data_IF_028298084783
#
_entry.id   IF_028298084783
#
_cell.length_a   1.000
_cell.length_b   1.000
_cell.length_c   1.000
_cell.angle_alpha   90.00
_cell.angle_beta   90.00
_cell.angle_gamma   90.00
#
_symmetry.space_group_name_H-M   'P 1'
#
loop_
_entity.id
_entity.type
_entity.pdbx_description
1 polymer ?
#
# COMPACT_ATOMS: atom_id res chain seq x y z
N UNK A 1 14.68 -19.73 14.68
CA UNK A 1 13.10 -19.85 14.16
C UNK A 1 12.86 -20.98 15.37
N UNK A 2 11.78 -20.91 16.44
CA UNK A 2 11.40 -21.75 16.95
C UNK A 2 9.81 -21.77 16.55
N UNK A 3 9.57 -23.54 16.53
CA UNK A 3 8.17 -24.03 16.64
C UNK A 3 7.54 -25.12 17.13
N UNK A 4 6.32 -25.06 18.10
CA UNK A 4 5.85 -26.11 18.82
C UNK A 4 5.03 -26.75 18.23
N UNK A 5 5.00 -27.76 17.50
CA UNK A 5 3.76 -28.75 17.58
C UNK A 5 2.63 -29.25 19.07
N UNK A 6 1.50 -28.31 18.68
CA UNK A 6 0.52 -28.91 20.13
C UNK A 6 -0.65 -29.72 19.80
N UNK A 7 -1.01 -29.99 18.14
CA UNK A 7 -1.85 -31.06 18.07
C UNK A 7 -1.68 -31.08 16.48
N UNK A 8 -1.72 -32.40 16.20
CA UNK A 8 -0.92 -33.32 14.90
C UNK A 8 -2.61 -34.61 14.53
N UNK A 9 -3.63 -34.27 13.74
CA UNK A 9 -4.29 -35.36 13.31
C UNK A 9 -4.08 -35.69 11.83
N UNK A 10 -3.54 -36.91 11.68
CA UNK A 10 -2.87 -37.65 10.69
C UNK A 10 -3.62 -38.92 10.51
N UNK A 11 -4.64 -39.36 9.59
CA UNK A 11 -4.64 -40.49 8.92
C UNK A 11 -4.55 -40.21 7.52
N UNK A 12 -3.59 -41.41 6.96
CA UNK A 12 -3.21 -41.31 6.01
C UNK A 12 -4.22 -42.05 4.71
N UNK A 13 -4.98 -42.73 5.40
CA UNK A 13 -6.67 -43.41 4.62
C UNK A 13 -7.47 -42.53 4.41
N UNK A 14 -7.48 -41.07 5.63
CA UNK A 14 -8.64 -40.16 5.82
C UNK A 14 -7.62 -38.80 5.65
N UNK A 15 -7.34 -38.52 4.38
CA UNK A 15 -6.77 -37.41 4.60
C UNK A 15 -7.41 -36.04 4.44
N UNK A 16 -8.50 -36.34 3.89
CA UNK A 16 -9.40 -35.25 3.29
C UNK A 16 -9.94 -34.55 4.86
N UNK A 17 -10.41 -35.74 6.31
CA UNK A 17 -10.47 -35.43 7.30
C UNK A 17 -9.64 -35.24 8.51
N UNK A 18 -8.37 -35.77 8.23
CA UNK A 18 -7.40 -36.04 9.15
C UNK A 18 -6.40 -35.24 8.42
N UNK A 19 -5.68 -34.10 8.30
CA UNK A 19 -5.08 -33.67 7.63
C UNK A 19 -4.34 -32.35 8.18
N UNK A 20 -4.24 -31.63 9.40
CA UNK A 20 -4.34 -30.90 9.90
C UNK A 20 -3.27 -30.82 11.17
N UNK A 21 -2.25 -30.15 11.50
CA UNK A 21 -1.36 -30.02 12.61
C UNK A 21 -1.82 -28.11 13.32
N UNK A 22 -1.87 -28.17 14.73
CA UNK A 22 -1.82 -27.18 15.19
C UNK A 22 -0.34 -26.79 15.79
N UNK A 23 0.17 -25.74 15.38
CA UNK A 23 1.35 -25.08 16.10
C UNK A 23 1.56 -23.70 16.07
N UNK A 24 2.87 -23.28 17.06
CA UNK A 24 2.72 -21.90 17.89
C UNK A 24 4.67 -22.29 17.41
N UNK A 25 4.41 -20.81 16.26
CA UNK A 25 5.26 -20.75 15.96
C UNK A 25 6.66 -19.52 16.75
N UNK A 26 7.52 -18.69 17.10
CA UNK A 26 7.91 -18.20 16.85
C UNK A 26 9.73 -18.08 16.82
N UNK A 27 9.77 -16.58 15.99
CA UNK A 27 11.20 -16.84 15.39
C UNK A 27 11.39 -15.05 15.08
N UNK A 28 12.72 -14.85 14.26
CA UNK A 28 13.01 -13.45 13.64
C UNK A 28 13.15 -13.95 12.29
N UNK A 29 12.53 -13.11 11.00
CA UNK A 29 12.75 -12.90 10.13
C UNK A 29 13.66 -12.07 9.66
N UNK A 30 14.80 -12.14 8.70
CA UNK A 30 15.53 -11.53 8.19
C UNK A 30 15.39 -11.13 6.94
N UNK A 31 15.07 -10.26 6.32
CA UNK A 31 15.24 -10.25 4.50
C UNK A 31 16.83 -9.03 4.61
N UNK A 32 17.70 -9.96 3.30
CA UNK A 32 18.66 -9.33 3.37
C UNK A 32 18.64 -9.26 1.99
N UNK A 33 19.20 -7.40 1.37
CA UNK A 33 19.19 -7.62 -0.08
C UNK A 33 20.68 -8.57 -0.49
N UNK A 34 20.39 -9.24 -1.61
CA UNK A 34 21.55 -10.33 -2.21
C UNK A 34 22.35 -9.84 -2.26
N UNK A 35 22.38 -8.04 -2.92
CA UNK A 35 23.61 -7.34 -3.37
C UNK A 35 24.20 -6.47 -2.18
N UNK A 36 25.27 -6.10 -1.67
CA UNK A 36 25.35 -4.91 -0.82
C UNK A 36 25.19 -5.00 0.61
N UNK A 37 24.28 -6.14 1.44
CA UNK A 37 24.71 -7.06 2.76
C UNK A 37 23.67 -6.28 3.23
N UNK A 38 23.11 -5.17 2.55
CA UNK A 38 22.35 -4.07 3.65
C UNK A 38 20.74 -5.00 3.97
N UNK A 39 20.39 -4.70 5.33
CA UNK A 39 18.87 -5.27 5.72
C UNK A 39 17.86 -4.77 5.29
N UNK A 40 16.77 -5.31 4.36
CA UNK A 40 15.58 -4.75 3.82
C UNK A 40 14.44 -5.20 4.98
N UNK A 41 14.58 -5.99 6.09
CA UNK A 41 13.65 -6.12 7.27
C UNK A 41 14.21 -7.06 8.31
N UNK A 42 13.76 -6.46 9.08
CA UNK A 42 14.02 -7.34 10.25
C UNK A 42 12.47 -7.68 10.99
N UNK A 43 11.86 -8.94 11.23
CA UNK A 43 10.34 -9.14 11.95
C UNK A 43 10.12 -10.35 12.97
N UNK A 44 10.80 -9.73 13.67
CA UNK A 44 10.35 -11.01 14.71
C UNK A 44 8.80 -11.18 15.30
N UNK A 45 8.47 -12.68 15.39
CA UNK A 45 6.94 -12.89 15.20
C UNK A 45 6.53 -14.04 16.15
N UNK A 46 5.07 -13.98 17.04
CA UNK A 46 4.87 -15.51 17.38
C UNK A 46 3.75 -15.15 17.30
N UNK A 47 2.89 -16.69 17.37
CA UNK A 47 1.39 -17.24 17.51
C UNK A 47 1.29 -18.34 16.76
N UNK A 48 -0.32 -18.64 17.24
CA UNK A 48 -0.27 -19.78 16.33
C UNK A 48 -0.72 -19.83 14.73
N UNK A 49 -0.54 -20.59 14.27
CA UNK A 49 -0.86 -21.42 13.26
C UNK A 49 -0.80 -22.79 12.68
N UNK A 50 -2.33 -22.95 11.66
CA UNK A 50 -2.51 -24.22 10.97
C UNK A 50 -2.00 -24.76 10.19
N UNK A 51 -1.82 -25.76 9.65
CA UNK A 51 -1.20 -26.34 9.12
C UNK A 51 -1.83 -27.77 8.22
N UNK A 52 -1.73 -27.67 7.23
CA UNK A 52 -2.39 -29.05 6.60
C UNK A 52 -0.75 -29.22 5.46
N UNK A 53 -0.74 -30.16 5.99
CA UNK A 53 0.91 -30.91 5.36
C UNK A 53 0.88 -31.54 3.99
N UNK A 54 -0.50 -31.94 3.60
CA UNK A 54 -0.54 -33.16 1.97
C UNK A 54 -1.78 -32.44 1.41
N UNK A 55 -1.58 -32.77 -0.11
CA UNK A 55 -2.92 -32.46 -0.97
C UNK A 55 -3.74 -33.72 -0.94
N UNK A 56 -5.21 -33.16 -0.77
CA UNK A 56 -6.43 -34.61 0.05
C UNK A 56 -6.17 -35.41 -1.45
N UNK A 57 -5.94 -34.51 -3.28
CA UNK A 57 -6.29 -35.30 -3.47
C UNK A 57 -4.90 -36.49 -4.42
N UNK A 58 -3.16 -35.39 -4.59
CA UNK A 58 -2.51 -36.63 -5.15
C UNK A 58 -1.96 -37.40 -3.90
N UNK A 59 -2.18 -36.78 -2.71
CA UNK A 59 -1.22 -37.17 -1.15
C UNK A 59 0.24 -36.67 -0.93
N UNK A 60 0.71 -35.87 -1.94
CA UNK A 60 2.04 -35.09 -2.20
C UNK A 60 2.19 -33.85 -0.92
N UNK A 61 3.36 -33.96 -0.40
CA UNK A 61 3.46 -32.77 0.63
C UNK A 61 3.27 -32.01 -0.08
N UNK A 62 2.34 -31.28 0.00
CA UNK A 62 1.81 -29.30 -0.40
C UNK A 62 1.49 -28.68 1.15
N UNK A 63 2.59 -27.98 1.66
CA UNK A 63 2.24 -27.35 3.06
C UNK A 63 1.33 -26.18 2.58
N UNK A 64 0.04 -25.87 3.15
CA UNK A 64 -1.07 -25.25 3.71
C UNK A 64 -1.06 -24.67 5.20
N UNK A 65 -0.40 -23.72 4.94
CA UNK A 65 -0.12 -22.87 5.96
C UNK A 65 -0.84 -21.07 6.39
N UNK A 66 -1.65 -21.25 7.82
CA UNK A 66 -2.34 -20.44 8.20
C UNK A 66 -2.07 -20.04 9.08
N UNK A 67 -1.65 -18.81 9.47
CA UNK A 67 -1.20 -17.77 10.65
C UNK A 67 -1.32 -17.01 11.28
N UNK A 68 -1.77 -16.27 12.51
CA UNK A 68 -2.04 -15.02 13.18
C UNK A 68 -0.99 -14.83 13.89
N UNK A 69 -0.05 -13.70 13.91
CA UNK A 69 1.28 -13.71 14.58
C UNK A 69 1.59 -12.28 14.98
N UNK A 70 1.72 -12.31 16.71
CA UNK A 70 2.06 -11.04 17.32
C UNK A 70 3.75 -10.49 16.37
N UNK A 71 3.59 -9.16 16.22
CA UNK A 71 4.98 -8.86 15.32
C UNK A 71 5.63 -8.13 16.55
N UNK A 72 7.17 -8.35 16.97
CA UNK A 72 7.69 -7.44 17.79
C UNK A 72 8.06 -6.35 17.63
N UNK A 73 7.48 -5.42 18.54
CA UNK A 73 8.02 -3.93 18.45
C UNK A 73 9.92 -3.86 18.26
N UNK A 74 10.83 -4.31 18.06
CA UNK A 74 11.73 -4.26 17.48
C UNK A 74 11.58 -4.56 15.54
N UNK A 75 10.60 -5.25 15.51
CA UNK A 75 10.33 -5.28 13.81
C UNK A 75 10.53 -3.76 13.27
N UNK A 76 11.27 -3.76 12.21
CA UNK A 76 11.37 -2.45 11.26
C UNK A 76 11.31 -3.34 9.57
N UNK A 77 11.04 -2.32 8.82
CA UNK A 77 11.00 -2.15 7.43
C UNK A 77 11.97 -1.14 7.28
N UNK A 78 13.25 -1.40 6.22
CA UNK A 78 14.02 -0.04 5.52
C UNK A 78 13.25 0.10 4.46
N UNK A 79 13.26 1.40 4.42
CA UNK A 79 12.86 2.35 3.39
C UNK A 79 13.48 2.25 1.83
N UNK A 80 14.45 1.90 2.06
CA UNK A 80 15.59 1.00 1.07
C UNK A 80 15.15 0.20 -0.14
N UNK A 81 13.82 -0.69 0.58
CA UNK A 81 13.08 -1.48 -0.36
C UNK A 81 12.89 -1.07 -1.51
N UNK A 82 12.89 -1.91 -2.76
CA UNK A 82 12.77 -1.23 -4.00
C UNK A 82 11.01 -0.87 -4.20
N UNK A 83 10.27 -1.45 -3.73
CA UNK A 83 8.95 -1.11 -3.87
C UNK A 83 8.80 0.40 -2.97
N UNK A 84 9.19 0.21 -2.29
CA UNK A 84 9.05 1.73 -1.47
C UNK A 84 9.75 2.47 -1.90
N UNK A 85 11.02 2.63 -1.96
CA UNK A 85 11.66 3.32 -3.25
C UNK A 85 10.97 3.75 -4.51
N UNK A 86 10.30 3.10 -5.14
CA UNK A 86 9.41 3.57 -6.09
C UNK A 86 7.84 4.07 -5.76
N UNK A 87 7.36 3.97 -4.71
CA UNK A 87 6.09 4.21 -4.36
C UNK A 87 6.59 5.85 -3.87
N UNK A 88 7.56 5.89 -3.10
CA UNK A 88 7.80 7.39 -2.64
C UNK A 88 8.18 8.45 -4.01
N UNK A 89 8.97 7.76 -4.83
CA UNK A 89 9.18 8.27 -6.15
C UNK A 89 7.99 8.79 -6.89
N UNK A 90 7.17 7.80 -6.64
CA UNK A 90 5.33 7.96 -7.88
C UNK A 90 4.52 9.03 -6.74
N UNK A 91 4.50 8.92 -5.34
CA UNK A 91 4.37 10.27 -5.03
C UNK A 91 5.00 11.40 -5.15
N UNK A 92 6.25 11.63 -5.10
CA UNK A 92 7.49 12.84 -5.54
C UNK A 92 6.50 13.96 -6.57
N UNK A 93 5.82 13.05 -7.27
CA UNK A 93 5.15 13.67 -8.55
C UNK A 93 4.13 14.32 -8.21
N UNK A 94 3.27 14.34 -7.15
CA UNK A 94 2.51 15.26 -6.84
C UNK A 94 3.19 16.56 -6.08
N UNK A 95 4.51 17.11 -6.14
CA UNK A 95 5.23 18.23 -6.41
C UNK A 95 4.44 19.25 -7.24
N UNK A 96 4.45 18.27 -8.71
CA UNK A 96 3.34 19.15 -9.78
C UNK A 96 2.30 19.96 -9.66
N UNK A 97 1.72 19.59 -8.58
CA UNK A 97 0.33 20.13 -8.39
C UNK A 97 0.97 21.08 -6.87
N UNK A 98 1.98 21.26 -6.38
CA UNK A 98 2.33 22.32 -5.19
C UNK A 98 2.26 21.16 -4.03
N UNK A 99 1.97 20.09 -4.29
CA UNK A 99 2.16 19.46 -3.26
C UNK A 99 3.68 18.65 -3.09
N UNK A 100 4.40 19.36 -1.78
CA UNK A 100 5.85 18.64 -1.12
C UNK A 100 5.34 17.86 -0.19
N UNK A 101 6.29 16.36 -0.98
CA UNK A 101 5.89 15.04 0.31
C UNK A 101 6.91 15.06 1.09
N UNK A 102 7.96 15.35 0.90
CA UNK A 102 9.30 15.49 1.62
C UNK A 102 10.46 14.41 0.98
N UNK A 103 11.03 13.46 1.89
CA UNK A 103 12.21 12.34 1.91
C UNK A 103 11.52 11.67 2.95
N UNK A 104 11.30 10.50 1.98
CA UNK A 104 11.58 8.88 2.86
C UNK A 104 12.55 9.02 4.19
N UNK A 105 11.38 8.62 5.00
CA UNK A 105 12.74 8.03 6.28
C UNK A 105 13.42 6.89 5.71
N UNK A 106 14.45 6.25 6.64
CA UNK A 106 15.33 5.38 6.76
C UNK A 106 14.53 4.08 7.36
N UNK A 107 13.98 3.86 8.45
CA UNK A 107 12.99 2.89 8.81
C UNK A 107 11.74 3.30 9.23
N UNK A 108 10.62 1.93 8.67
CA UNK A 108 9.07 2.25 9.24
C UNK A 108 9.40 1.96 10.32
N UNK A 109 8.40 1.58 11.09
CA UNK A 109 8.34 1.05 12.20
C UNK A 109 6.64 0.15 12.05
N UNK A 110 6.67 -1.09 12.53
CA UNK A 110 5.13 -1.28 12.58
C UNK A 110 4.52 -0.11 13.78
N UNK A 111 3.53 0.36 13.71
CA UNK A 111 3.21 1.28 14.48
C UNK A 111 1.89 0.70 15.33
N UNK A 112 0.39 0.72 15.22
CA UNK A 112 -1.05 0.08 16.09
C UNK A 112 -1.29 -1.72 15.06
N UNK A 113 0.00 -1.93 14.17
CA UNK A 113 -0.50 -3.27 13.53
C UNK A 113 0.49 -4.02 14.39
N UNK A 114 0.28 -4.14 15.56
CA UNK A 114 0.67 -5.34 15.86
C UNK A 114 0.51 -6.86 15.81
N UNK A 115 0.11 -6.86 15.01
CA UNK A 115 0.15 -8.53 14.13
C UNK A 115 -0.60 -8.74 12.69
N UNK A 116 0.18 -9.79 12.21
CA UNK A 116 -0.18 -9.59 11.00
C UNK A 116 -0.87 -11.21 11.08
N UNK A 117 -1.78 -11.33 9.64
CA UNK A 117 -2.25 -12.85 9.50
C UNK A 117 -1.50 -13.45 7.94
N UNK A 118 -1.40 -14.46 7.81
CA UNK A 118 -0.32 -14.59 6.40
C UNK A 118 -0.82 -16.09 6.25
N UNK A 119 -1.29 -16.54 4.82
CA UNK A 119 -0.95 -17.65 4.03
C UNK A 119 -0.32 -18.26 3.45
N UNK A 120 0.63 -19.21 3.53
CA UNK A 120 1.42 -19.83 2.63
C UNK A 120 0.92 -20.86 2.01
N UNK A 121 0.95 -20.99 0.71
CA UNK A 121 0.65 -22.21 0.15
C UNK A 121 1.33 -22.32 -1.37
N UNK A 122 1.59 -23.07 -2.04
CA UNK A 122 2.09 -23.24 -3.53
C UNK A 122 3.26 -21.85 -3.56
N UNK A 123 4.92 -22.02 -2.24
CA UNK A 123 5.71 -20.91 -2.28
C UNK A 123 5.33 -19.47 -2.24
N UNK A 124 4.06 -19.06 -2.00
CA UNK A 124 3.44 -18.07 -1.63
C UNK A 124 2.79 -17.36 -0.62
N UNK A 125 3.13 -16.50 -0.41
CA UNK A 125 3.02 -15.68 1.16
C UNK A 125 2.26 -14.82 0.76
N UNK A 126 0.81 -15.36 1.03
CA UNK A 126 -0.31 -13.70 1.05
C UNK A 126 -0.92 -13.17 2.10
N UNK A 127 -1.41 -12.34 2.12
CA UNK A 127 -1.75 -11.44 3.51
C UNK A 127 -2.78 -11.38 3.48
N UNK A 128 -3.51 -11.93 4.80
CA UNK A 128 -5.09 -12.28 5.09
C UNK A 128 -5.30 -11.59 5.82
N UNK A 129 -4.96 -10.22 6.64
CA UNK A 129 -5.50 -8.55 6.88
C UNK A 129 -4.18 -7.93 6.34
N UNK A 130 -4.98 -6.16 6.17
CA UNK A 130 -4.05 -4.92 6.47
C UNK A 130 -2.82 -5.21 7.46
N UNK A 131 -1.94 -4.35 6.98
CA UNK A 131 -0.59 -3.84 8.19
C UNK A 131 -0.51 -2.34 8.28
N UNK A 132 -0.50 -1.57 8.96
CA UNK A 132 0.28 -0.60 8.97
C UNK A 132 1.90 -0.45 9.51
N UNK A 133 2.87 0.25 8.31
CA UNK A 133 3.81 0.62 9.32
C UNK A 133 3.93 2.62 9.29
N UNK A 134 4.42 3.37 10.05
CA UNK A 134 4.89 4.87 9.83
C UNK A 134 6.05 5.17 9.74
N UNK A 135 6.03 5.78 8.95
CA UNK A 135 7.26 6.60 8.02
C UNK A 135 7.01 8.04 9.04
N UNK A 136 7.61 8.32 9.96
CA UNK A 136 7.25 10.18 10.59
C UNK A 136 5.74 10.26 10.34
N UNK A 137 5.53 11.42 9.77
CA UNK A 137 4.34 11.73 8.96
C UNK A 137 3.47 10.83 8.60
N UNK A 138 3.78 10.04 7.99
CA UNK A 138 2.77 8.77 6.59
C UNK A 138 2.74 7.59 7.63
N UNK A 139 1.40 6.78 7.41
CA UNK A 139 1.23 5.83 7.35
C UNK A 139 1.08 4.92 6.07
N UNK A 140 1.60 3.67 5.75
CA UNK A 140 1.53 2.78 4.95
C UNK A 140 0.93 1.47 5.14
N UNK A 141 -0.51 1.42 4.90
CA UNK A 141 -1.10 0.46 4.99
C UNK A 141 -1.03 -0.65 3.52
N UNK A 142 -0.18 -1.60 4.02
CA UNK A 142 -0.24 -3.12 2.75
C UNK A 142 -2.26 -3.50 2.89
N UNK A 143 -2.29 -3.59 1.75
CA UNK A 143 -3.56 -4.50 1.83
C UNK A 143 -4.02 -5.69 1.70
N UNK A 144 -5.12 -6.23 2.64
CA UNK A 144 -5.04 -8.10 2.46
C UNK A 144 -5.50 -8.08 1.05
N UNK A 145 -4.74 -9.35 0.50
CA UNK A 145 -5.18 -10.11 -0.35
C UNK A 145 -3.10 -9.74 -1.35
N UNK A 146 -2.22 -8.78 -1.19
CA UNK A 146 -1.08 -8.98 -1.06
C UNK A 146 -0.42 -10.29 -1.07
N UNK A 147 0.29 -10.59 -2.12
CA UNK A 147 1.13 -11.77 -2.33
C UNK A 147 2.67 -11.17 -2.61
N UNK A 148 3.37 -12.43 -1.97
CA UNK A 148 4.70 -12.78 -2.92
C UNK A 148 5.06 -14.29 -2.81
N UNK A 149 5.51 -14.08 -3.98
CA UNK A 149 5.81 -15.80 -4.28
C UNK A 149 7.51 -15.72 -4.41
N UNK A 150 8.23 -16.46 -3.45
CA UNK A 150 9.53 -16.87 -3.14
C UNK A 150 10.65 -17.20 -4.25
N UNK A 151 10.04 -18.64 -5.03
CA UNK A 151 10.35 -18.84 -6.19
C UNK A 151 10.47 -17.92 -7.00
N UNK A 152 9.70 -17.57 -7.70
CA UNK A 152 9.78 -16.38 -8.83
C UNK A 152 10.26 -15.31 -8.32
N UNK A 153 10.69 -14.93 -7.59
CA UNK A 153 11.07 -13.59 -6.86
C UNK A 153 10.10 -12.50 -7.28
N UNK A 154 8.33 -12.86 -7.26
CA UNK A 154 7.64 -11.73 -7.73
C UNK A 154 6.75 -11.45 -6.30
N UNK A 155 5.81 -9.96 -6.74
CA UNK A 155 5.09 -9.88 -5.91
C UNK A 155 3.73 -9.45 -6.50
N UNK A 156 2.62 -9.05 -5.93
CA UNK A 156 1.25 -8.28 -6.66
C UNK A 156 0.80 -7.69 -5.07
N UNK A 157 0.75 -6.66 -4.87
CA UNK A 157 0.28 -5.86 -3.91
C UNK A 157 -0.63 -4.33 -3.70
N UNK A 158 -1.81 -4.29 -2.85
CA UNK A 158 -2.06 -2.74 -3.00
C UNK A 158 -1.82 -2.26 -1.60
N UNK A 159 -1.39 -1.04 -1.24
CA UNK A 159 -1.11 0.14 -0.61
C UNK A 159 -1.67 1.38 -0.59
N UNK A 160 -1.95 1.28 0.42
CA UNK A 160 -2.65 2.79 0.87
C UNK A 160 -1.37 3.81 1.58
N UNK A 161 -1.11 5.25 1.39
CA UNK A 161 -0.47 5.70 2.14
C UNK A 161 -1.07 7.18 2.49
N UNK A 162 -1.08 7.20 3.92
CA UNK A 162 -2.28 8.38 3.98
C UNK A 162 -1.09 9.29 4.88
N UNK A 163 -1.10 10.67 5.12
CA UNK A 163 -0.54 11.51 5.77
C UNK A 163 -1.28 11.59 7.15
N UNK A 164 -0.54 12.07 8.09
CA UNK A 164 -1.39 12.17 9.47
C UNK A 164 -2.24 14.00 8.64
N UNK A 165 -2.73 14.26 9.64
CA UNK A 165 -4.07 14.91 9.76
C UNK A 165 -3.38 16.59 9.68
N UNK A 166 -2.38 16.96 10.62
CA UNK A 166 -1.70 17.90 10.14
C UNK A 166 -0.69 18.43 8.72
N UNK A 167 -0.28 17.56 8.37
CA UNK A 167 0.29 17.44 7.01
C UNK A 167 -0.58 17.36 5.96
N UNK A 168 -1.80 16.61 6.25
CA UNK A 168 -3.07 16.55 5.40
C UNK A 168 -3.76 17.98 4.82
N UNK A 169 -3.55 18.90 6.13
CA UNK A 169 -4.22 19.97 6.40
C UNK A 169 -3.14 20.82 5.79
N UNK A 170 -1.70 20.62 6.05
CA UNK A 170 -1.10 21.53 4.79
C UNK A 170 -0.82 21.80 3.67
N UNK A 171 -0.83 20.34 3.00
CA UNK A 171 -0.85 19.78 1.92
C UNK A 171 -2.16 20.17 1.28
N UNK A 172 -3.54 20.94 1.64
CA UNK A 172 -4.81 20.90 1.10
C UNK A 172 -4.21 22.72 1.37
N UNK A 173 -3.70 23.26 2.05
CA UNK A 173 -3.21 24.42 1.57
C UNK A 173 -2.28 24.70 0.92
N UNK A 174 -1.56 24.04 0.15
CA UNK A 174 -0.29 24.23 -0.33
C UNK A 174 -1.44 24.10 -1.84
N UNK A 175 -2.75 23.19 -1.92
CA UNK A 175 -3.11 22.81 -3.47
C UNK A 175 -3.57 24.39 -3.66
N UNK A 176 -4.70 24.90 -2.80
CA UNK A 176 -5.20 26.29 -2.26
C UNK A 176 -3.88 27.68 -3.34
N UNK A 177 -2.38 27.32 -2.40
CA UNK A 177 -1.86 28.07 -3.21
C UNK A 177 -1.22 27.99 -4.81
N UNK A 178 -1.03 26.57 -5.08
CA UNK A 178 -0.62 26.09 -6.42
C UNK A 178 -1.85 26.47 -7.58
N UNK A 179 -2.78 26.60 -7.25
CA UNK A 179 -4.05 26.51 -7.75
C UNK A 179 -4.48 28.43 -8.28
N UNK A 180 -3.73 29.23 -7.68
CA UNK A 180 -3.52 30.39 -7.79
C UNK A 180 -3.12 30.97 -9.16
N UNK A 181 -2.36 30.29 -9.85
CA UNK A 181 -1.90 30.40 -11.64
C UNK A 181 -2.69 29.99 -12.26
N UNK A 182 -3.95 29.47 -11.88
CA UNK A 182 -5.40 28.89 -12.62
C UNK A 182 -6.11 30.39 -12.67
N UNK A 183 -7.41 30.77 -13.75
CA UNK A 183 -8.62 31.52 -13.41
C UNK A 183 -9.28 30.96 -12.37
N UNK A 184 -9.68 32.30 -11.75
CA UNK A 184 -10.23 32.35 -10.56
C UNK A 184 -11.32 30.97 -10.54
N UNK A 185 -11.99 31.01 -11.78
CA UNK A 185 -13.25 29.81 -11.79
C UNK A 185 -12.47 28.55 -12.28
N UNK A 186 -11.64 27.88 -12.52
CA UNK A 186 -11.20 26.92 -12.48
C UNK A 186 -10.72 26.19 -10.96
N UNK A 187 -10.47 27.51 -10.77
CA UNK A 187 -9.68 27.22 -8.61
C UNK A 187 -10.73 26.19 -8.06
N UNK A 188 -11.89 26.37 -7.86
CA UNK A 188 -13.09 25.71 -7.50
C UNK A 188 -13.02 23.89 -7.81
N UNK A 189 -13.46 23.93 -8.82
CA UNK A 189 -13.14 22.75 -9.59
C UNK A 189 -12.19 21.66 -9.25
N UNK A 190 -10.95 22.01 -9.62
CA UNK A 190 -9.77 21.28 -8.99
C UNK A 190 -9.58 21.40 -8.17
N UNK A 191 -9.70 22.03 -7.06
CA UNK A 191 -9.91 21.77 -5.54
C UNK A 191 -10.97 20.72 -5.18
N UNK A 192 -12.24 20.67 -5.69
CA UNK A 192 -13.47 19.31 -5.68
C UNK A 192 -12.86 18.40 -6.17
N UNK A 193 -12.27 18.74 -7.26
CA UNK A 193 -11.89 17.12 -7.67
C UNK A 193 -10.47 16.56 -7.20
N UNK A 194 -8.92 17.43 -6.87
CA UNK A 194 -8.46 16.92 -6.06
C UNK A 194 -8.76 16.52 -4.69
N UNK A 195 -9.74 16.84 -4.09
CA UNK A 195 -10.48 16.55 -2.53
C UNK A 195 -11.34 15.32 -2.57
N UNK A 196 -11.78 14.95 -3.62
CA UNK A 196 -12.91 14.01 -3.97
C UNK A 196 -11.99 12.31 -4.40
N UNK A 197 -10.34 12.88 -4.53
CA UNK A 197 -9.67 12.04 -5.35
C UNK A 197 -8.13 11.07 -4.35
N UNK A 198 -8.23 12.57 -3.95
CA UNK A 198 -6.84 12.15 -2.94
C UNK A 198 -6.91 12.53 -1.53
N UNK A 199 -8.69 12.88 -1.14
CA UNK A 199 -8.52 12.89 0.22
C UNK A 199 -10.05 12.30 1.05
N UNK A 200 -9.65 11.48 1.96
CA UNK A 200 -10.62 10.65 2.59
C UNK A 200 -10.54 10.74 3.74
N UNK A 201 -11.99 11.33 4.59
CA UNK A 201 -11.87 11.36 6.19
C UNK A 201 -10.54 12.75 6.29
N UNK A 202 -10.95 13.66 5.95
CA UNK A 202 -9.80 15.34 5.40
C UNK A 202 -8.19 14.41 5.35
N UNK A 203 -8.22 13.39 5.32
CA UNK A 203 -6.41 13.49 5.36
C UNK A 203 -6.24 12.64 3.68
N UNK A 204 -4.98 13.31 3.94
CA UNK A 204 -4.53 12.89 1.98
C UNK A 204 -4.43 11.17 1.98
N UNK A 205 -5.10 10.55 1.15
CA UNK A 205 -4.86 9.00 0.76
C UNK A 205 -4.27 8.93 -0.74
N UNK A 206 -2.98 8.55 -1.02
CA UNK A 206 -2.42 7.93 -2.24
C UNK A 206 -2.58 6.15 -1.92
N UNK A 207 -3.47 5.63 -3.15
CA UNK A 207 -3.77 4.03 -3.42
C UNK A 207 -2.38 4.06 -4.30
N UNK A 208 -1.92 2.88 -3.66
CA UNK A 208 -0.64 2.32 -4.54
C UNK A 208 -0.79 0.99 -5.27
N UNK A 209 -0.61 0.59 -6.33
CA UNK A 209 -0.50 -0.70 -6.90
C UNK A 209 0.84 -1.06 -6.89
N UNK A 210 1.51 -2.16 -6.28
CA UNK A 210 2.84 -2.20 -6.93
C UNK A 210 2.82 -4.48 -7.21
N UNK A 211 3.41 -4.29 -8.64
CA UNK A 211 3.50 -5.64 -8.62
C UNK A 211 4.42 -5.92 -10.20
N UNK A 212 5.13 -7.31 -10.28
CA UNK A 212 6.15 -7.42 -10.98
C UNK A 212 7.54 -8.29 -9.96
N UNK A 213 8.29 -8.42 -10.77
CA UNK A 213 9.89 -8.46 -9.74
C UNK A 213 10.41 -7.65 -8.61
N UNK A 214 10.57 -8.41 -7.56
CA UNK A 214 10.80 -7.55 -5.95
C UNK A 214 11.83 -6.81 -6.00
N UNK A 215 13.01 -7.46 -7.27
CA UNK A 215 14.13 -6.49 -7.34
C UNK A 215 13.80 -4.99 -8.15
N UNK A 216 12.98 -5.09 -9.37
CA UNK A 216 12.39 -4.21 -10.19
C UNK A 216 10.94 -4.25 -10.33
N UNK A 217 10.63 -3.69 -8.87
CA UNK A 217 8.88 -3.36 -9.22
C UNK A 217 8.59 -2.41 -9.95
N UNK A 218 7.12 -2.46 -10.45
CA UNK A 218 6.34 -1.98 -11.29
C UNK A 218 5.31 -1.22 -10.11
N UNK A 219 5.50 -0.16 -10.16
CA UNK A 219 4.25 0.57 -9.13
C UNK A 219 3.79 1.61 -9.80
N UNK A 220 2.20 1.93 -9.39
CA UNK A 220 1.88 3.31 -10.17
C UNK A 220 0.56 3.22 -9.09
N UNK A 221 0.06 4.63 -9.07
CA UNK A 221 -0.54 5.33 -8.56
C UNK A 221 -2.54 4.69 -9.23
N UNK A 222 -3.52 4.82 -8.05
CA UNK A 222 -4.64 4.32 -8.48
C UNK A 222 -5.19 5.86 -8.57
N UNK A 223 -4.74 6.75 -7.73
CA UNK A 223 -5.86 8.30 -7.32
C UNK A 223 -5.37 8.83 -8.61
N UNK A 224 -6.60 9.47 -9.38
CA UNK A 224 -6.13 10.20 -10.76
C UNK A 224 -5.71 11.62 -10.73
N UNK A 225 -4.80 11.68 -11.47
CA UNK A 225 -3.77 13.10 -11.43
C UNK A 225 -5.37 13.32 -11.82
N UNK A 226 -5.46 15.72 -11.63
CA UNK A 226 -6.36 16.18 -12.05
C UNK A 226 -6.04 16.29 -13.64
N UNK A 227 -6.89 16.07 -14.63
CA UNK A 227 -6.70 16.72 -15.55
C UNK A 227 -6.71 18.27 -16.20
N UNK A 228 -5.73 18.96 -16.07
CA UNK A 228 -6.37 20.62 -16.43
C UNK A 228 -7.10 20.83 -17.47
N UNK A 229 -7.48 19.98 -18.71
CA UNK A 229 -7.85 20.01 -19.75
C UNK A 229 -9.00 19.66 -19.82
N UNK A 230 -9.18 18.35 -18.73
CA UNK A 230 -11.02 18.05 -18.82
C UNK A 230 -11.62 18.62 -17.65
N UNK A 231 -11.29 19.67 -16.95
CA UNK A 231 -11.23 20.53 -15.79
C UNK A 231 -11.64 21.97 -16.33
N UNK A 232 -10.93 22.25 -17.43
CA UNK A 232 -11.20 23.35 -18.47
C UNK A 232 -12.07 23.42 -19.21
N UNK A 233 -12.63 21.87 -19.44
CA UNK A 233 -13.89 21.92 -20.08
C UNK A 233 -15.10 21.55 -19.39
N UNK A 234 -14.95 20.81 -18.41
CA UNK A 234 -16.08 21.42 -17.40
C UNK A 234 -16.11 22.38 -16.99
N UNK A 235 -15.35 23.20 -16.52
CA UNK A 235 -16.15 24.80 -16.35
C UNK A 235 -16.52 25.08 -17.73
N UNK A 236 -16.36 25.42 -18.64
CA UNK A 236 -16.90 25.59 -20.07
C UNK A 236 -18.09 25.08 -19.81
N UNK A 237 -18.64 24.09 -19.44
CA UNK A 237 -20.06 23.10 -19.44
C UNK A 237 -20.57 24.12 -18.24
N UNK A 238 -20.03 24.19 -16.86
CA UNK A 238 -20.82 24.65 -16.22
C UNK A 238 -21.20 26.22 -16.38
N UNK A 239 -20.14 27.05 -16.96
CA UNK A 239 -20.68 28.49 -17.12
C UNK A 239 -21.33 28.59 -18.24
N UNK A 240 -21.67 27.50 -18.96
CA UNK A 240 -22.78 27.18 -20.22
C UNK A 240 -24.17 27.17 -19.80
N UNK A 241 -23.89 25.52 -18.36
CA UNK A 241 -25.51 26.09 -18.24
C UNK A 241 -25.98 26.87 -17.25
N UNK A 242 -25.18 27.57 -16.64
CA UNK A 242 -25.03 28.58 -16.27
C UNK A 242 -25.82 29.96 -16.56
N UNK A 243 -25.50 30.16 -18.17
CA UNK A 243 -26.26 31.14 -18.77
C UNK A 243 -24.96 32.18 -18.79
N UNK A 244 -24.03 32.08 -18.62
CA UNK A 244 -22.91 33.06 -18.59
C UNK A 244 -21.90 33.26 -19.68
N UNK A 245 -22.49 33.80 -20.71
CA UNK A 245 -22.01 33.72 -21.97
C UNK A 245 -21.30 35.15 -22.12
N UNK A 246 -20.95 36.12 -21.26
CA UNK A 246 -20.04 36.69 -20.75
C UNK A 246 -18.41 36.63 -20.36
N UNK A 247 -18.35 35.41 -19.62
CA UNK A 247 -17.29 35.11 -19.04
C UNK A 247 -16.37 33.97 -20.05
N UNK A 248 -17.08 33.45 -20.85
CA UNK A 248 -16.65 32.73 -22.37
C UNK A 248 -16.09 34.33 -23.45
N UNK A 249 -16.38 35.20 -23.91
CA UNK A 249 -15.84 35.93 -24.06
C UNK A 249 -14.82 36.64 -23.93
N UNK A 250 -14.30 37.02 -22.41
CA UNK A 250 -13.16 37.16 -22.10
C UNK A 250 -12.13 36.12 -21.84
N UNK A 251 -12.66 34.73 -21.98
CA UNK A 251 -11.42 33.96 -21.65
C UNK A 251 -11.00 33.50 -23.16
N UNK A 252 -11.87 33.94 -23.87
CA UNK A 252 -11.26 33.50 -25.52
C UNK A 252 -10.90 34.20 -25.85
N UNK A 253 -10.45 35.51 -25.33
CA UNK A 253 -9.99 36.82 -26.19
C UNK A 253 -10.58 37.23 -26.81
N UNK A 254 -11.95 37.25 -26.70
CA UNK A 254 -12.91 37.53 -28.69
C UNK A 254 -13.39 39.06 -28.08
N UNK A 255 -12.60 40.19 -28.03
CA UNK A 255 -13.19 41.56 -28.41
C UNK A 255 -14.45 41.25 -29.58
#
# INVERSE_FOLDING_TARGET
LSARLDELDLDPSAIEKTNTARVRMAGRLEIDAVKGGLRYAEIGFRGPARVKLFDPVSGDLDPDLRGDFELSRESYLNARIPAVQQAWKTLQKLDAIGLEIGELPERATFGRSGAVAVHYQNERFTLGRPISVWFRDWEIAILEGTWIQSEKETHQGEAEILAEEELSTKLRNQIGNGVDYLPRELRPILVEEVEATWFRDGRLVAEIKSKGELSSPSVSLRNKFPDVKAIVRKAGEKLLEGGAGDLLRKLLGAE
#
